data_IF_387377030707
#
_entry.id   IF_387377030707
#
_cell.length_a   1.000
_cell.length_b   1.000
_cell.length_c   1.000
_cell.angle_alpha   90.00
_cell.angle_beta   90.00
_cell.angle_gamma   90.00
#
_symmetry.space_group_name_H-M   'P 1'
#
loop_
_entity.id
_entity.type
_entity.pdbx_description
1 polymer ?
#
# COMPACT_ATOMS: atom_id res chain seq x y z
N UNK A 1 26.31 20.31 -0.97
CA UNK A 1 25.79 21.13 -2.41
C UNK A 1 25.10 19.98 -3.18
N UNK A 2 23.68 19.85 -2.88
CA UNK A 2 23.32 18.67 -3.78
C UNK A 2 23.25 18.45 -5.64
N UNK A 3 24.38 17.81 -5.63
CA UNK A 3 24.39 17.44 -6.95
C UNK A 3 23.98 16.22 -7.43
N UNK A 4 22.27 16.42 -7.70
CA UNK A 4 21.55 15.72 -8.14
C UNK A 4 20.86 15.88 -9.86
N UNK A 5 21.85 15.09 -10.15
CA UNK A 5 21.56 15.15 -11.91
C UNK A 5 20.30 15.52 -12.56
N UNK A 6 19.07 15.59 -12.13
CA UNK A 6 17.93 15.41 -12.56
C UNK A 6 17.52 17.17 -12.75
N UNK A 7 17.63 17.35 -13.80
CA UNK A 7 17.29 18.63 -14.12
C UNK A 7 15.93 19.28 -13.95
N UNK A 8 14.82 18.77 -13.44
CA UNK A 8 13.21 18.69 -13.08
C UNK A 8 13.25 19.01 -11.65
N UNK A 9 14.43 18.18 -10.97
CA UNK A 9 13.92 18.63 -9.25
C UNK A 9 13.62 20.00 -8.66
N UNK A 10 12.87 20.00 -7.62
CA UNK A 10 13.10 21.63 -7.39
C UNK A 10 14.13 22.08 -6.58
N UNK A 11 15.26 21.20 -6.32
CA UNK A 11 16.46 21.07 -5.49
C UNK A 11 17.43 21.78 -6.32
N UNK A 12 17.17 22.03 -7.89
CA UNK A 12 17.92 22.81 -9.38
C UNK A 12 16.91 23.99 -9.41
N UNK A 13 15.92 24.40 -9.07
CA UNK A 13 15.39 25.18 -9.00
C UNK A 13 15.48 26.77 -8.41
N UNK A 14 15.26 27.46 -8.59
CA UNK A 14 15.49 28.95 -8.00
C UNK A 14 14.54 28.86 -6.93
N UNK A 15 14.47 29.69 -5.78
CA UNK A 15 13.59 29.32 -4.42
C UNK A 15 12.63 30.19 -5.16
N UNK A 16 12.30 31.54 -5.44
CA UNK A 16 11.45 32.40 -5.84
C UNK A 16 10.67 31.59 -6.70
N UNK A 17 11.11 30.61 -7.29
CA UNK A 17 9.99 30.05 -8.09
C UNK A 17 9.74 29.07 -7.59
N UNK A 18 9.94 28.24 -6.62
CA UNK A 18 9.28 27.00 -5.93
C UNK A 18 8.51 27.59 -5.02
N UNK A 19 8.96 28.74 -4.58
CA UNK A 19 8.23 29.86 -3.46
C UNK A 19 7.05 29.83 -3.97
N UNK A 20 6.78 30.59 -5.47
CA UNK A 20 6.19 30.97 -6.50
C UNK A 20 4.98 30.08 -6.64
N UNK A 21 5.69 28.38 -7.31
CA UNK A 21 4.50 27.25 -7.40
C UNK A 21 3.84 27.14 -5.92
N UNK A 22 4.77 26.83 -4.71
CA UNK A 22 4.11 26.25 -3.41
C UNK A 22 2.96 27.31 -3.10
N UNK A 23 2.86 28.77 -3.30
CA UNK A 23 2.09 29.86 -3.05
C UNK A 23 0.73 29.70 -4.28
N UNK A 24 0.90 29.26 -5.56
CA UNK A 24 0.37 29.35 -6.42
C UNK A 24 -1.05 27.54 -6.13
N UNK A 25 0.13 26.66 -5.61
CA UNK A 25 -0.66 25.36 -4.91
C UNK A 25 -1.26 25.55 -3.91
N UNK A 26 -1.41 26.67 -2.48
CA UNK A 26 -1.53 26.60 -1.82
C UNK A 26 -2.90 27.69 -1.84
N UNK A 27 -3.01 28.53 -3.00
CA UNK A 27 -3.80 29.69 -3.42
C UNK A 27 -5.18 28.56 -3.72
N UNK A 28 -4.95 27.80 -4.63
CA UNK A 28 -5.85 27.04 -5.22
C UNK A 28 -6.10 26.09 -4.21
N UNK A 29 -6.09 25.80 -3.07
CA UNK A 29 -6.72 24.87 -1.85
C UNK A 29 -7.53 25.94 -1.23
N UNK A 30 -7.57 27.08 -1.15
CA UNK A 30 -7.80 28.07 -0.15
C UNK A 30 -9.34 28.76 -0.53
N UNK A 31 -9.16 28.62 -1.55
CA UNK A 31 -11.04 29.32 -2.59
C UNK A 31 -12.16 28.42 -2.98
N UNK A 32 -12.03 27.15 -2.40
CA UNK A 32 -13.44 26.57 -2.54
C UNK A 32 -13.43 24.90 -3.05
N UNK A 33 -12.64 24.21 -1.92
CA UNK A 33 -12.35 22.86 -2.07
C UNK A 33 -13.39 21.89 -1.18
N UNK A 34 -13.43 20.68 -1.60
CA UNK A 34 -14.44 20.26 -1.06
C UNK A 34 -14.53 20.29 0.49
N UNK A 35 -13.64 20.54 1.32
CA UNK A 35 -13.81 21.15 2.95
C UNK A 35 -14.71 22.00 3.06
N UNK A 36 -14.60 22.98 2.35
CA UNK A 36 -15.02 24.32 2.25
C UNK A 36 -16.85 24.07 1.82
N UNK A 37 -17.07 23.13 0.77
CA UNK A 37 -18.74 22.35 0.25
C UNK A 37 -19.38 22.35 2.15
N UNK A 38 -21.32 22.98 1.41
CA UNK A 38 -21.67 22.53 2.31
C UNK A 38 -21.80 20.68 2.57
N UNK A 39 -22.07 20.42 4.10
CA UNK A 39 -21.43 19.24 5.02
C UNK A 39 -22.74 18.10 3.73
N UNK A 40 -23.63 18.58 3.15
CA UNK A 40 -25.02 17.91 2.73
C UNK A 40 -24.53 17.18 1.00
N UNK A 41 -24.06 18.52 0.81
CA UNK A 41 -23.23 17.94 -0.72
C UNK A 41 -21.98 17.56 -0.29
N UNK A 42 -20.96 17.40 0.36
CA UNK A 42 -19.84 16.83 0.30
C UNK A 42 -20.29 15.32 0.76
N UNK A 43 -21.56 14.74 1.64
CA UNK A 43 -22.09 13.45 1.59
C UNK A 43 -22.81 13.07 0.32
N UNK A 44 -23.36 14.16 -0.22
CA UNK A 44 -23.81 13.52 -1.84
C UNK A 44 -22.96 12.96 -2.52
N UNK A 45 -21.66 13.94 -2.70
CA UNK A 45 -20.35 13.59 -3.37
C UNK A 45 -19.78 12.31 -3.20
N UNK A 46 -19.30 12.15 -2.17
CA UNK A 46 -19.01 11.56 -1.20
C UNK A 46 -19.85 9.83 -1.38
N UNK A 47 -21.44 10.34 -1.37
CA UNK A 47 -22.13 9.00 -1.40
C UNK A 47 -21.93 8.42 -3.05
N UNK A 48 -22.39 9.06 -4.09
CA UNK A 48 -22.30 9.32 -5.57
C UNK A 48 -20.67 8.24 -5.52
N UNK A 49 -19.60 9.08 -5.19
CA UNK A 49 -18.39 8.36 -5.14
C UNK A 49 -18.05 6.75 -5.14
N UNK A 50 -18.79 6.90 -3.89
CA UNK A 50 -18.83 5.14 -2.59
C UNK A 50 -19.68 4.57 -3.91
N UNK A 51 -20.71 4.46 -4.87
CA UNK A 51 -21.67 4.18 -5.55
C UNK A 51 -21.32 3.91 -6.73
N UNK A 52 -20.03 5.11 -7.00
CA UNK A 52 -19.46 4.59 -8.37
C UNK A 52 -18.35 3.77 -8.58
N UNK A 53 -17.74 3.55 -7.17
CA UNK A 53 -16.55 2.35 -6.73
C UNK A 53 -17.69 1.34 -6.54
N UNK A 54 -16.51 0.26 -6.95
CA UNK A 54 -17.36 -1.33 -6.42
C UNK A 54 -17.11 -1.33 -5.03
N UNK A 55 -17.77 -0.69 -4.33
CA UNK A 55 -18.17 -1.19 -2.73
C UNK A 55 -16.43 -1.52 -1.83
N UNK A 56 -16.68 -1.82 -0.70
CA UNK A 56 -15.63 -1.88 0.25
C UNK A 56 -15.34 -3.42 -0.20
N UNK A 57 -14.05 -3.82 0.30
CA UNK A 57 -13.56 -5.27 -0.14
C UNK A 57 -14.52 -5.99 1.44
N UNK A 58 -14.40 -7.22 0.98
CA UNK A 58 -15.24 -8.38 2.17
C UNK A 58 -14.04 -8.86 2.95
N UNK A 59 -13.56 -9.05 4.10
CA UNK A 59 -12.36 -9.33 5.07
C UNK A 59 -12.50 -10.78 4.10
N UNK A 60 -10.89 -11.01 4.25
CA UNK A 60 -10.91 -12.40 3.75
C UNK A 60 -11.08 -12.92 1.54
N UNK A 61 -12.33 -12.12 1.17
CA UNK A 61 -12.42 -12.20 -0.16
C UNK A 61 -11.29 -12.05 -1.10
N UNK A 62 -11.32 -13.05 -2.05
CA UNK A 62 -10.54 -12.90 -3.29
C UNK A 62 -10.12 -12.09 -3.67
N UNK A 63 -11.21 -10.84 -3.97
CA UNK A 63 -11.04 -9.57 -4.42
C UNK A 63 -10.33 -8.46 -3.28
N UNK A 64 -10.60 -8.67 -2.18
CA UNK A 64 -9.13 -8.18 -1.20
C UNK A 64 -7.97 -8.74 -1.21
N UNK A 65 -8.13 -9.57 -1.41
CA UNK A 65 -6.43 -10.44 -1.29
C UNK A 65 -5.55 -10.44 -2.68
N UNK A 66 -6.72 -9.87 -3.65
CA UNK A 66 -5.67 -9.67 -4.88
C UNK A 66 -5.31 -8.09 -5.11
N UNK A 67 -6.86 -7.11 -4.39
CA UNK A 67 -6.07 -5.73 -4.44
C UNK A 67 -4.89 -5.35 -3.40
N UNK A 68 -5.25 -6.51 -2.29
CA UNK A 68 -3.89 -6.13 -1.26
C UNK A 68 -2.45 -6.70 -1.82
N UNK A 69 -2.48 -7.83 -2.55
CA UNK A 69 -1.09 -8.08 -3.25
C UNK A 69 -0.90 -7.16 -4.69
N UNK A 70 -1.97 -6.94 -5.54
CA UNK A 70 -1.14 -5.86 -6.21
C UNK A 70 -0.70 -4.49 -5.56
N UNK A 71 -1.23 -3.85 -4.34
CA UNK A 71 -0.82 -2.64 -3.48
C UNK A 71 0.73 -2.94 -3.06
N UNK A 72 0.76 -4.25 -2.90
CA UNK A 72 1.67 -4.33 -1.64
C UNK A 72 2.97 -5.17 -2.80
N UNK A 73 2.50 -5.20 -3.86
CA UNK A 73 4.04 -5.05 -4.94
C UNK A 73 4.11 -3.94 -5.65
N UNK A 74 2.97 -2.76 -5.70
CA UNK A 74 3.09 -1.41 -6.44
C UNK A 74 4.71 -0.73 -5.00
N UNK A 75 4.15 -1.09 -3.86
CA UNK A 75 4.79 -0.15 -2.68
C UNK A 75 6.00 -1.06 -2.40
N UNK A 76 6.48 -2.18 -2.65
CA UNK A 76 7.46 -3.25 -2.36
C UNK A 76 8.52 -2.90 -3.17
N UNK A 77 8.68 -2.63 -4.46
CA UNK A 77 9.16 -2.34 -5.83
C UNK A 77 10.20 -1.33 -5.29
N UNK A 78 10.03 -0.30 -4.21
CA UNK A 78 10.80 0.73 -4.09
C UNK A 78 11.78 0.43 -2.54
N UNK A 79 11.27 -0.80 -2.08
CA UNK A 79 12.13 -1.25 -0.77
C UNK A 79 13.04 -2.94 -1.41
N UNK A 80 12.74 -3.59 -2.78
CA UNK A 80 12.93 -4.86 -2.92
C UNK A 80 14.66 -4.48 -3.55
N UNK A 81 14.83 -2.92 -3.96
CA UNK A 81 15.85 -2.73 -4.92
C UNK A 81 16.82 -1.86 -4.21
N UNK A 82 17.19 -2.12 -2.68
CA UNK A 82 18.32 -1.79 -1.61
C UNK A 82 19.08 -2.96 -0.91
N UNK A 83 18.63 -4.24 -1.36
CA UNK A 83 19.11 -5.32 -0.50
C UNK A 83 19.72 -6.61 -1.54
N UNK A 84 19.38 -6.06 -2.83
CA UNK A 84 20.47 -6.85 -3.92
C UNK A 84 21.81 -7.11 -4.30
N UNK A 85 22.50 -7.23 -2.94
CA UNK A 85 23.48 -7.93 -3.36
C UNK A 85 23.78 -9.00 -2.43
N UNK A 86 24.03 -10.10 -2.92
CA UNK A 86 24.25 -11.69 -2.57
C UNK A 86 22.68 -12.40 -2.03
N UNK A 87 22.48 -13.60 -3.16
CA UNK A 87 21.88 -14.58 -2.85
C UNK A 87 20.71 -15.37 -4.05
N UNK A 88 21.92 -15.16 -4.87
CA UNK A 88 20.59 -16.56 -6.10
C UNK A 88 21.63 -17.87 -5.48
N UNK A 89 20.58 -18.82 -5.34
CA UNK A 89 21.16 -20.23 -5.48
C UNK A 89 19.91 -20.51 -4.77
N UNK A 90 19.67 -21.73 -5.40
CA UNK A 90 18.53 -22.69 -4.77
C UNK A 90 17.19 -22.91 -4.17
N UNK A 91 16.01 -22.09 -4.77
CA UNK A 91 14.95 -22.82 -4.13
C UNK A 91 13.71 -23.40 -5.99
N UNK A 92 14.48 -24.48 -5.96
CA UNK A 92 13.15 -25.50 -6.51
C UNK A 92 12.36 -26.11 -5.25
N UNK A 93 11.64 -25.45 -5.25
CA UNK A 93 10.60 -25.95 -4.09
C UNK A 93 9.76 -27.14 -4.78
N UNK A 94 10.58 -28.18 -4.08
CA UNK A 94 10.16 -29.35 -4.78
C UNK A 94 9.00 -29.78 -3.89
N UNK A 95 7.96 -30.01 -4.23
CA UNK A 95 6.91 -30.93 -3.38
C UNK A 95 6.67 -31.72 -3.06
N UNK A 96 7.65 -32.10 -2.00
CA UNK A 96 7.32 -33.02 -1.39
C UNK A 96 6.78 -33.16 0.30
N UNK A 97 5.35 -33.98 0.05
CA UNK A 97 4.40 -34.56 1.07
C UNK A 97 5.37 -35.24 1.88
N UNK A 98 5.51 -34.93 3.48
CA UNK A 98 5.76 -35.96 4.48
C UNK A 98 4.63 -35.62 5.47
N UNK A 99 3.61 -36.05 5.61
CA UNK A 99 2.64 -36.66 6.45
C UNK A 99 3.20 -37.61 7.22
N UNK A 100 3.27 -37.15 8.29
CA UNK A 100 3.49 -37.79 9.55
C UNK A 100 3.01 -37.28 11.25
N UNK A 101 1.70 -37.91 11.04
CA UNK A 101 0.63 -37.94 12.14
C UNK A 101 1.41 -38.48 13.45
N UNK A 102 2.02 -37.96 14.57
CA UNK A 102 2.16 -39.12 16.03
C UNK A 102 0.69 -38.98 16.23
N UNK A 103 0.45 -40.50 16.04
CA UNK A 103 -0.45 -41.03 17.12
C UNK A 103 -0.71 -41.02 18.81
N UNK A 104 -1.07 -39.87 19.39
CA UNK A 104 -1.14 -39.99 20.89
C UNK A 104 -2.10 -40.58 21.72
N UNK A 105 -1.49 -41.99 21.88
CA UNK A 105 -2.22 -43.14 22.84
C UNK A 105 -3.19 -42.41 24.30
N UNK A 106 -4.22 -42.59 24.48
CA UNK A 106 -4.56 -42.32 25.34
C UNK A 106 -4.28 -43.09 26.69
N UNK A 107 -3.73 -42.25 27.86
CA UNK A 107 -3.39 -42.89 29.26
C UNK A 107 -4.50 -43.38 29.55
N UNK A 108 -4.76 -44.93 29.74
CA UNK A 108 -5.81 -45.55 30.49
C UNK A 108 -5.06 -44.95 31.97
N UNK A 109 -6.04 -45.57 32.83
CA UNK A 109 -6.17 -44.61 34.48
C UNK A 109 -5.94 -45.86 35.60
N UNK A 110 -5.93 -45.52 36.63
CA UNK A 110 -5.69 -45.72 37.80
C UNK A 110 -6.74 -45.67 38.64
N UNK A 111 -7.56 -45.98 39.30
CA UNK A 111 -8.37 -46.17 40.36
C UNK A 111 -7.04 -46.51 41.50
N UNK A 112 -7.60 -46.17 42.59
CA UNK A 112 -8.32 -46.45 44.18
C UNK A 112 -7.95 -45.40 45.25
#
# INVERSE_FOLDING_TARGET
MTNNPNPGNFANRPKDEVRAIARKGGQASHSGGFASMDSEKQHQIASKGGQASSGKFEPGSERAREAGRKGGRASGAHRASKDNEQYNEDQQIDDEEDDDYEEVEPRQGATE
#
